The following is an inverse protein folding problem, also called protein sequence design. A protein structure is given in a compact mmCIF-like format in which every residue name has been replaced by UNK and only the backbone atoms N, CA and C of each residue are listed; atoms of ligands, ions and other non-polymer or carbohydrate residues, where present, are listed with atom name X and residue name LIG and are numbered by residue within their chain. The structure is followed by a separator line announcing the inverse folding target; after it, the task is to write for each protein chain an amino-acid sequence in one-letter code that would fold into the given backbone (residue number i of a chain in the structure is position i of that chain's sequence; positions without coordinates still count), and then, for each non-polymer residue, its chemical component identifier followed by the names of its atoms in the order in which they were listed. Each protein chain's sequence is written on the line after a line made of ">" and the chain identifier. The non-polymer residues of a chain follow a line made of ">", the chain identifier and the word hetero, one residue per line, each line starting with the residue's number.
data_IF_224706916713
#
_entry.id   IF_224706916713
#
_cell.length_a   1.000
_cell.length_b   1.000
_cell.length_c   1.000
_cell.angle_alpha   90.00
_cell.angle_beta   90.00
_cell.angle_gamma   90.00
#
_symmetry.space_group_name_H-M   'P 1'
#
loop_
_entity.id
_entity.type
_entity.pdbx_description
1 polymer ?
#
# COMPACT_ATOMS: atom_id res chain seq x y z
N UNK A 1 -1.03 2.64 33.05
CA UNK A 1 -0.66 2.33 32.37
C UNK A 1 -2.18 3.02 31.38
N UNK A 2 -1.83 4.10 30.53
CA UNK A 2 -3.27 4.92 30.03
C UNK A 2 -3.16 4.43 28.71
N UNK A 3 -4.10 3.11 28.27
CA UNK A 3 -4.78 3.37 27.15
C UNK A 3 -5.86 4.59 26.68
N UNK A 4 -6.35 4.78 27.45
CA UNK A 4 -7.63 5.73 27.26
C UNK A 4 -7.22 7.00 26.12
N UNK A 5 -6.08 7.18 25.84
CA UNK A 5 -5.67 8.52 24.66
C UNK A 5 -5.34 8.53 23.23
N UNK A 6 -5.53 7.13 22.83
CA UNK A 6 -5.33 6.55 21.00
C UNK A 6 -6.51 7.74 20.91
N UNK A 7 -6.00 8.43 19.76
CA UNK A 7 -7.23 9.41 18.72
C UNK A 7 -8.16 8.63 18.57
N UNK A 8 -9.24 9.39 18.77
CA UNK A 8 -10.75 9.05 17.76
C UNK A 8 -11.11 7.55 18.14
N UNK A 9 -11.75 6.99 18.72
CA UNK A 9 -12.26 5.24 18.36
C UNK A 9 -13.53 5.47 17.67
N UNK A 10 -13.52 4.56 16.86
CA UNK A 10 -14.58 4.16 15.75
C UNK A 10 -15.80 4.34 16.07
N UNK A 11 -16.44 4.77 17.57
CA UNK A 11 -17.44 5.28 18.20
C UNK A 11 -17.44 6.32 18.44
N UNK A 12 -16.74 7.11 18.11
CA UNK A 12 -16.95 8.84 17.91
C UNK A 12 -17.17 9.19 16.59
N UNK A 13 -18.48 9.95 16.34
CA UNK A 13 -18.74 10.69 15.13
C UNK A 13 -18.01 11.53 14.59
N UNK A 14 -16.83 12.32 15.24
CA UNK A 14 -15.77 12.96 14.54
C UNK A 14 -14.65 12.05 13.88
N UNK A 15 -14.60 10.72 14.05
CA UNK A 15 -14.13 9.61 13.20
C UNK A 15 -14.16 9.93 11.36
N UNK A 16 -15.67 9.90 11.23
CA UNK A 16 -16.27 9.68 9.83
C UNK A 16 -16.50 10.69 9.44
N UNK A 17 -15.45 11.54 9.04
CA UNK A 17 -14.96 12.72 8.57
C UNK A 17 -15.22 12.64 6.72
N UNK A 18 -15.38 11.36 6.07
CA UNK A 18 -15.63 11.18 4.80
C UNK A 18 -17.24 10.88 4.33
N UNK A 19 -17.97 11.09 5.72
CA UNK A 19 -19.50 10.63 5.98
C UNK A 19 -19.93 11.95 4.87
N UNK A 20 -21.27 11.71 4.55
CA UNK A 20 -21.81 12.50 3.52
C UNK A 20 -22.75 13.72 4.32
N UNK A 21 -23.40 13.67 5.62
CA UNK A 21 -23.77 14.36 6.63
C UNK A 21 -23.04 14.02 8.03
N UNK A 22 -23.58 14.74 9.07
CA UNK A 22 -23.31 14.38 10.61
C UNK A 22 -24.12 13.26 11.18
N UNK A 23 -25.59 12.77 10.44
CA UNK A 23 -26.49 12.08 10.62
C UNK A 23 -25.88 10.81 10.35
N UNK A 24 -25.55 10.39 9.21
CA UNK A 24 -24.46 9.62 8.63
C UNK A 24 -23.33 9.26 9.75
N UNK A 25 -22.01 10.00 9.83
CA UNK A 25 -21.02 9.92 11.21
C UNK A 25 -22.06 9.86 12.39
N UNK A 26 -22.89 9.79 12.88
CA UNK A 26 -23.48 9.22 14.22
C UNK A 26 -24.37 8.05 13.83
N UNK A 27 -24.56 7.92 13.29
CA UNK A 27 -25.59 6.68 12.77
C UNK A 27 -24.09 5.39 12.49
N UNK A 28 -23.12 5.53 11.42
CA UNK A 28 -21.97 4.60 11.98
C UNK A 28 -21.12 4.59 13.19
N UNK A 29 -21.01 5.79 13.99
CA UNK A 29 -20.76 5.68 15.52
C UNK A 29 -21.15 4.71 16.31
N UNK A 30 -22.81 5.26 16.55
CA UNK A 30 -23.28 4.00 16.73
C UNK A 30 -23.55 2.43 16.63
N UNK A 31 -23.39 2.24 15.36
CA UNK A 31 -23.16 0.75 14.48
C UNK A 31 -21.77 0.55 15.30
N UNK A 32 -20.91 1.21 15.56
CA UNK A 32 -19.39 0.61 16.05
C UNK A 32 -20.04 0.72 17.53
N UNK A 33 -20.20 1.50 18.47
CA UNK A 33 -20.81 0.72 19.39
C UNK A 33 -21.70 0.20 19.84
N UNK A 34 -22.52 -0.54 19.15
CA UNK A 34 -23.76 -1.69 18.83
C UNK A 34 -22.66 -2.78 18.84
N UNK A 35 -21.70 -3.27 17.84
CA UNK A 35 -21.02 -3.59 17.64
C UNK A 35 -20.17 -4.71 18.77
N UNK A 36 -19.18 -3.43 19.18
CA UNK A 36 -18.36 -3.60 20.65
C UNK A 36 -18.80 -4.07 21.64
N UNK A 37 -20.53 -3.22 22.06
CA UNK A 37 -21.19 -3.86 23.14
C UNK A 37 -21.67 -4.93 22.72
N UNK A 38 -21.65 -5.44 21.86
CA UNK A 38 -22.48 -7.11 21.57
C UNK A 38 -20.75 -7.84 21.56
N UNK A 39 -19.98 -7.50 21.34
CA UNK A 39 -18.43 -8.73 21.70
C UNK A 39 -18.60 -8.44 23.35
N UNK A 40 -18.21 -7.41 23.75
CA UNK A 40 -17.85 -7.47 24.83
C UNK A 40 -18.89 -8.30 26.11
N UNK A 41 -20.66 -8.42 25.18
CA UNK A 41 -21.31 -8.93 26.43
C UNK A 41 -20.81 -10.45 27.01
N UNK A 42 -20.24 -10.97 26.27
CA UNK A 42 -19.91 -12.21 26.52
C UNK A 42 -18.90 -12.20 27.16
N UNK A 43 -18.03 -11.07 28.03
CA UNK A 43 -17.03 -11.16 28.80
C UNK A 43 -17.40 -10.04 30.16
N UNK A 44 -18.73 -9.62 30.44
CA UNK A 44 -19.29 -9.33 31.13
C UNK A 44 -18.72 -9.68 32.45
N UNK A 45 -18.14 -8.89 33.95
CA UNK A 45 -17.84 -9.60 35.02
C UNK A 45 -18.98 -9.77 35.87
N UNK A 46 -20.40 -9.11 35.37
CA UNK A 46 -21.39 -9.89 36.20
C UNK A 46 -22.51 -9.83 35.75
N UNK A 47 -23.38 -10.91 35.49
CA UNK A 47 -24.61 -11.44 34.85
C UNK A 47 -25.27 -10.23 34.33
N UNK A 48 -25.56 -8.83 35.25
CA UNK A 48 -26.00 -8.09 35.59
C UNK A 48 -25.56 -6.99 34.56
N UNK A 49 -24.27 -6.73 34.22
CA UNK A 49 -23.60 -6.38 33.15
C UNK A 49 -23.84 -6.98 31.76
N UNK A 50 -23.58 -7.63 31.57
CA UNK A 50 -23.96 -8.65 30.52
C UNK A 50 -25.34 -8.55 30.27
N UNK A 51 -26.27 -8.41 30.95
CA UNK A 51 -27.64 -7.85 30.54
C UNK A 51 -27.67 -6.68 30.07
N UNK A 52 -26.89 -5.54 30.69
CA UNK A 52 -26.50 -4.22 30.33
C UNK A 52 -26.14 -3.66 29.06
N UNK A 53 -25.07 -4.45 29.46
CA UNK A 53 -24.24 -3.56 27.55
C UNK A 53 -25.47 -4.85 26.46
N UNK A 54 -26.13 -5.74 26.46
CA UNK A 54 -27.35 -5.93 25.48
C UNK A 54 -28.40 -5.41 25.18
N UNK A 55 -28.68 -5.30 26.79
CA UNK A 55 -30.02 -3.72 26.49
C UNK A 55 -29.44 -2.79 25.89
N UNK A 56 -28.16 -2.20 26.29
CA UNK A 56 -28.26 -0.88 25.55
C UNK A 56 -27.70 -1.06 24.08
N UNK A 57 -27.06 -1.95 24.04
CA UNK A 57 -27.00 -2.47 22.39
C UNK A 57 -28.19 -2.58 21.82
N UNK A 58 -29.37 -3.01 22.09
CA UNK A 58 -30.36 -3.32 21.33
C UNK A 58 -31.32 -1.64 21.24
N UNK A 59 -30.99 -0.62 22.57
CA UNK A 59 -31.66 0.10 22.10
C UNK A 59 -31.24 0.96 21.05
N UNK A 60 -29.90 0.80 21.08
CA UNK A 60 -29.03 1.72 19.85
C UNK A 60 -29.43 1.57 18.31
N UNK A 61 -29.62 -0.42 18.53
CA UNK A 61 -29.89 -0.77 17.17
C UNK A 61 -31.99 -0.25 17.02
N UNK A 62 -32.29 -0.22 17.92
CA UNK A 62 -33.75 -0.08 17.98
C UNK A 62 -34.07 1.34 17.31
N UNK A 63 -33.51 2.08 17.78
CA UNK A 63 -33.10 4.07 17.46
C UNK A 63 -32.71 3.78 16.03
N UNK A 64 -32.28 3.21 15.05
CA UNK A 64 -31.63 3.67 14.21
C UNK A 64 -32.77 2.24 12.94
N UNK A 65 -32.75 1.38 13.69
CA UNK A 65 -33.98 0.56 12.53
C UNK A 65 -35.68 1.34 12.46
N UNK A 66 -35.51 2.40 13.22
CA UNK A 66 -37.17 2.98 13.80
C UNK A 66 -37.07 4.23 12.79
N UNK A 67 -35.55 4.75 12.66
CA UNK A 67 -35.59 6.18 12.45
C UNK A 67 -36.71 6.42 10.93
N UNK A 68 -37.69 7.34 11.10
CA UNK A 68 -38.63 7.76 10.03
C UNK A 68 -37.70 8.04 8.52
N UNK A 69 -36.46 7.98 8.61
CA UNK A 69 -35.48 8.72 7.30
C UNK A 69 -35.79 6.41 6.99
N UNK A 70 -36.07 6.28 5.58
CA UNK A 70 -35.73 5.29 5.23
C UNK A 70 -34.01 5.42 4.73
N UNK A 71 -33.68 5.88 4.37
CA UNK A 71 -32.40 5.76 4.15
C UNK A 71 -31.06 5.61 5.33
N UNK A 72 -31.22 5.73 6.32
CA UNK A 72 -30.47 5.62 7.55
C UNK A 72 -30.99 3.74 8.00
N UNK A 73 -32.23 3.40 7.98
CA UNK A 73 -32.86 1.92 7.72
C UNK A 73 -31.71 1.01 7.28
N UNK A 74 -31.54 1.62 5.76
CA UNK A 74 -31.00 0.74 4.75
C UNK A 74 -29.30 0.82 5.01
N UNK A 75 -28.97 2.18 5.39
CA UNK A 75 -27.57 1.77 5.75
C UNK A 75 -27.38 1.29 6.91
N UNK A 76 -28.17 1.31 8.06
CA UNK A 76 -27.88 0.21 9.54
C UNK A 76 -28.18 -1.33 8.86
N UNK A 77 -28.87 -1.48 8.07
CA UNK A 77 -28.73 -2.99 7.39
C UNK A 77 -27.84 -3.25 6.85
N UNK A 78 -27.40 -1.92 5.71
CA UNK A 78 -26.28 -2.73 4.97
C UNK A 78 -24.32 -2.56 5.69
N UNK A 79 -24.83 -2.28 6.64
CA UNK A 79 -23.56 -2.15 7.86
C UNK A 79 -23.51 -3.21 8.17
N UNK A 80 -24.72 -3.62 9.06
CA UNK A 80 -25.28 -5.05 9.49
C UNK A 80 -24.39 -6.24 8.41
N UNK A 81 -24.94 -6.55 7.10
CA UNK A 81 -24.88 -7.21 6.53
C UNK A 81 -23.02 -7.48 5.47
N UNK A 82 -22.27 -6.13 5.87
CA UNK A 82 -21.37 -6.05 5.88
C UNK A 82 -21.17 -6.52 6.57
N UNK A 83 -20.88 -6.32 7.53
CA UNK A 83 -19.84 -7.23 8.86
C UNK A 83 -20.24 -8.48 8.88
N UNK A 84 -21.59 -8.95 8.85
CA UNK A 84 -21.90 -10.77 8.62
C UNK A 84 -21.11 -11.10 8.02
N UNK A 85 -20.83 -10.15 6.27
CA UNK A 85 -20.18 -10.79 5.13
C UNK A 85 -18.56 -11.10 5.76
N UNK A 86 -17.89 -9.77 5.94
CA UNK A 86 -16.68 -9.99 6.83
C UNK A 86 -16.34 -11.09 8.12
N UNK A 87 -17.09 -11.12 9.02
CA UNK A 87 -17.38 -11.86 10.03
C UNK A 87 -16.98 -13.37 9.23
N UNK A 88 -18.09 -14.07 8.37
CA UNK A 88 -18.15 -14.86 7.64
C UNK A 88 -17.52 -15.61 6.67
N UNK A 89 -16.57 -14.90 5.87
CA UNK A 89 -16.00 -15.12 4.61
C UNK A 89 -14.93 -14.06 4.79
N UNK A 90 -13.99 -13.53 5.68
CA UNK A 90 -13.32 -12.22 5.55
C UNK A 90 -12.27 -12.27 4.20
N UNK A 91 -11.35 -13.32 3.58
CA UNK A 91 -11.04 -13.44 2.58
C UNK A 91 -11.90 -12.67 1.25
N UNK A 92 -13.11 -13.76 1.24
CA UNK A 92 -14.06 -13.50 -0.24
C UNK A 92 -14.47 -11.67 0.30
N UNK A 93 -14.70 -11.54 1.26
CA UNK A 93 -15.36 -9.75 1.37
C UNK A 93 -14.20 -8.94 1.33
N UNK A 94 -12.87 -9.36 1.40
CA UNK A 94 -11.55 -8.63 1.22
C UNK A 94 -11.68 -8.56 -0.52
N UNK A 95 -11.46 -10.03 -1.12
CA UNK A 95 -11.40 -9.32 -2.34
C UNK A 95 -12.60 -8.94 -3.65
N UNK A 96 -14.03 -9.31 -3.01
CA UNK A 96 -14.59 -7.89 -3.20
C UNK A 96 -14.69 -6.54 -3.33
N UNK A 97 -14.39 -6.04 -1.99
CA UNK A 97 -14.02 -4.99 -1.55
C UNK A 97 -12.89 -4.64 -2.35
N UNK A 98 -11.36 -5.26 -2.47
CA UNK A 98 -10.65 -4.64 -3.06
C UNK A 98 -10.78 -4.20 -4.96
N UNK A 99 -11.83 -5.15 -5.39
CA UNK A 99 -12.61 -5.17 -6.78
C UNK A 99 -13.88 -3.50 -6.38
N UNK A 100 -14.34 -3.75 -5.45
CA UNK A 100 -15.19 -2.34 -5.67
C UNK A 100 -14.33 -0.98 -5.49
N UNK A 101 -13.80 -1.29 -4.65
CA UNK A 101 -12.36 0.33 -4.42
C UNK A 101 -11.99 0.34 -5.47
N UNK A 102 -11.34 -0.60 -6.53
CA UNK A 102 -10.48 -0.35 -7.35
C UNK A 102 -11.72 0.09 -8.78
N UNK A 103 -12.80 -0.79 -8.47
CA UNK A 103 -13.87 0.10 -9.86
C UNK A 103 -14.35 1.70 -9.47
N UNK A 104 -14.64 1.90 -7.93
CA UNK A 104 -14.72 3.19 -7.78
C UNK A 104 -13.54 4.58 -8.57
N UNK A 105 -12.09 3.47 -8.05
CA UNK A 105 -11.54 4.58 -8.16
C UNK A 105 -11.15 5.10 -9.87
N UNK A 106 -11.69 3.81 -10.70
CA UNK A 106 -11.63 4.11 -12.55
C UNK A 106 -12.74 4.51 -12.85
N UNK A 107 -13.23 5.22 -11.83
CA UNK A 107 -14.94 6.29 -12.24
C UNK A 107 -15.72 5.16 -12.63
N UNK A 108 -15.97 4.20 -12.48
CA UNK A 108 -16.70 3.59 -12.46
C UNK A 108 -18.26 3.38 -12.29
N UNK A 109 -19.34 4.04 -12.94
CA UNK A 109 -20.39 4.35 -13.27
C UNK A 109 -21.48 3.15 -12.21
N UNK A 110 -21.91 3.92 -11.71
CA UNK A 110 -23.18 3.13 -10.59
C UNK A 110 -22.19 2.59 -8.90
N UNK A 111 -21.05 3.02 -8.64
CA UNK A 111 -20.49 2.32 -6.92
C UNK A 111 -21.23 3.42 -6.43
N UNK A 112 -21.90 3.66 -5.79
CA UNK A 112 -22.07 4.75 -4.36
C UNK A 112 -20.87 4.67 -3.36
N UNK A 113 -20.32 5.98 -3.29
CA UNK A 113 -19.32 6.13 -2.09
C UNK A 113 -19.99 5.66 -0.50
N UNK A 114 -21.29 5.52 -0.67
CA UNK A 114 -21.48 4.79 0.58
C UNK A 114 -21.40 3.47 0.87
N UNK A 115 -21.49 2.70 -0.33
CA UNK A 115 -21.11 1.55 0.09
C UNK A 115 -19.63 0.77 0.45
N UNK A 116 -18.89 1.85 -0.96
CA UNK A 116 -17.03 1.87 -0.10
C UNK A 116 -16.98 2.10 1.33
N UNK A 117 -17.77 3.37 2.01
CA UNK A 117 -17.53 3.12 2.94
C UNK A 117 -18.18 2.58 4.53
N UNK A 118 -19.33 2.02 3.61
CA UNK A 118 -19.71 0.96 4.50
C UNK A 118 -18.57 -0.61 4.62
N UNK A 119 -18.39 -0.75 3.58
CA UNK A 119 -17.45 -1.77 3.51
C UNK A 119 -15.95 -1.71 4.55
N UNK A 120 -15.35 -0.54 4.29
CA UNK A 120 -14.31 -0.20 4.76
C UNK A 120 -14.49 -0.48 6.67
N UNK A 121 -15.69 0.38 6.63
CA UNK A 121 -16.27 0.56 8.31
C UNK A 121 -16.23 -0.89 8.68
N UNK A 122 -17.18 -2.10 7.95
CA UNK A 122 -16.98 -3.46 8.57
C UNK A 122 -15.98 -3.98 8.51
N UNK A 123 -15.13 -3.60 7.69
CA UNK A 123 -13.28 -4.46 7.88
C UNK A 123 -12.83 -3.62 8.77
N UNK A 124 -12.81 -2.99 9.23
CA UNK A 124 -12.25 -2.20 10.11
C UNK A 124 -12.91 -2.66 11.68
N UNK A 125 -13.88 -2.91 11.74
CA UNK A 125 -14.76 -3.24 13.13
C UNK A 125 -14.24 -4.69 13.10
N UNK A 126 -14.34 -5.65 11.87
CA UNK A 126 -13.85 -6.98 12.36
C UNK A 126 -12.21 -6.76 12.53
N UNK A 127 -11.54 -6.47 12.52
CA UNK A 127 -9.60 -6.13 12.85
C UNK A 127 -9.59 -6.62 11.47
N UNK A 128 -10.11 -6.80 10.08
CA UNK A 128 -9.18 -7.42 9.12
C UNK A 128 -8.74 -5.94 8.22
N UNK A 129 -9.15 -4.38 8.59
CA UNK A 129 -8.68 -3.20 8.47
C UNK A 129 -7.63 -2.59 9.57
N UNK A 130 -6.63 -2.01 9.31
CA UNK A 130 -6.47 -1.01 10.40
C UNK A 130 -7.12 -0.07 10.32
N UNK A 131 -7.31 1.14 11.14
CA UNK A 131 -7.80 2.50 11.08
C UNK A 131 -7.14 2.87 10.22
N UNK A 132 -7.16 3.72 9.09
CA UNK A 132 -6.17 5.06 8.87
C UNK A 132 -6.57 6.34 9.50
N UNK A 133 -5.24 6.39 10.17
CA UNK A 133 -5.00 8.27 10.59
C UNK A 133 -5.03 8.98 9.67
N UNK A 134 -6.51 9.50 9.43
CA UNK A 134 -6.69 10.21 8.35
C UNK A 134 -6.20 11.42 8.39
N UNK A 135 -5.25 12.03 9.87
CA UNK A 135 -4.76 13.24 10.26
C UNK A 135 -3.79 13.67 9.29
N UNK A 136 -2.94 12.58 8.26
CA UNK A 136 -2.08 12.35 7.76
C UNK A 136 -2.20 12.00 6.18
N UNK A 137 -2.51 13.83 5.36
CA UNK A 137 -2.94 13.34 4.15
C UNK A 137 -1.47 12.57 3.26
N UNK A 138 -0.09 12.13 3.97
CA UNK A 138 0.72 11.11 3.21
C UNK A 138 0.24 9.71 3.66
N UNK A 139 -0.91 9.77 4.60
CA UNK A 139 -1.02 8.36 5.18
C UNK A 139 -2.37 7.90 4.26
N UNK A 140 -3.49 8.59 3.80
CA UNK A 140 -4.83 8.44 2.86
C UNK A 140 -3.64 7.86 1.02
N UNK A 141 -2.81 8.56 1.00
CA UNK A 141 -2.02 8.10 -0.17
C UNK A 141 -0.98 6.75 -0.22
N UNK A 142 -0.65 6.51 1.11
CA UNK A 142 0.22 5.19 1.01
C UNK A 142 -0.86 4.31 1.60
N UNK A 143 -2.00 4.29 1.50
CA UNK A 143 -3.19 3.31 1.80
C UNK A 143 -2.85 2.44 0.04
N UNK A 144 -1.84 2.01 -0.38
CA UNK A 144 -2.18 0.75 -0.85
C UNK A 144 -1.73 -0.38 -0.31
N UNK A 145 -2.80 -1.55 -0.90
CA UNK A 145 -2.72 -2.93 0.28
C UNK A 145 -1.29 -3.27 0.75
N UNK A 146 -0.46 -3.22 1.25
CA UNK A 146 0.00 -3.93 2.43
C UNK A 146 -0.03 -5.29 2.02
N UNK A 147 0.32 -6.21 1.25
CA UNK A 147 0.65 -7.73 1.10
C UNK A 147 1.37 -7.92 2.09
N UNK A 148 1.41 -8.73 3.26
CA UNK A 148 1.98 -9.53 4.22
C UNK A 148 3.31 -9.28 4.84
N UNK A 149 2.82 -8.32 6.20
CA UNK A 149 3.55 -8.57 7.47
C UNK A 149 2.92 -9.41 8.48
N UNK A 150 3.98 -10.37 7.92
CA UNK A 150 4.44 -11.98 9.02
C UNK A 150 4.11 -11.23 10.24
N UNK A 151 3.22 -11.47 11.20
CA UNK A 151 3.45 -12.01 12.29
C UNK A 151 3.98 -12.68 12.76
N UNK A 152 5.67 -12.95 13.73
CA UNK A 152 5.87 -13.69 13.78
C UNK A 152 5.47 -14.46 15.03
N UNK A 153 5.44 -15.95 14.61
CA UNK A 153 4.81 -17.03 15.34
C UNK A 153 5.65 -17.22 16.88
N UNK A 154 4.66 -17.09 18.10
CA UNK A 154 5.28 -17.13 18.70
C UNK A 154 6.16 -18.15 19.99
N UNK A 155 6.14 -19.08 18.82
CA UNK A 155 6.73 -20.59 18.93
C UNK A 155 8.48 -20.66 18.37
N UNK A 156 9.12 -20.37 17.64
CA UNK A 156 10.10 -20.48 17.25
C UNK A 156 11.18 -19.78 17.87
N UNK A 157 11.86 -20.68 18.89
CA UNK A 157 13.64 -20.11 19.63
C UNK A 157 14.45 -19.59 17.71
N UNK A 158 14.79 -18.52 17.91
CA UNK A 158 15.79 -18.73 16.65
C UNK A 158 16.64 -18.69 17.44
N UNK A 159 17.67 -19.27 16.85
CA UNK A 159 18.70 -19.46 16.78
C UNK A 159 19.90 -18.25 17.66
N UNK A 160 20.45 -18.18 18.60
CA UNK A 160 20.75 -17.36 19.53
C UNK A 160 22.60 -16.68 18.52
N UNK A 161 22.69 -16.36 17.56
CA UNK A 161 23.71 -15.81 16.94
C UNK A 161 24.59 -14.89 17.98
N UNK A 162 25.57 -15.15 18.81
CA UNK A 162 26.70 -14.12 19.60
C UNK A 162 27.50 -13.05 18.59
N UNK A 163 26.58 -12.22 18.13
CA UNK A 163 26.61 -11.61 17.00
C UNK A 163 27.56 -10.34 17.80
N UNK A 164 28.41 -9.60 17.76
CA UNK A 164 28.84 -8.10 18.88
C UNK A 164 28.18 -7.33 18.04
N UNK A 165 27.45 -7.09 16.89
CA UNK A 165 26.20 -6.39 16.76
C UNK A 165 25.20 -5.87 17.78
N UNK A 166 24.75 -7.13 17.94
CA UNK A 166 23.26 -7.77 18.33
C UNK A 166 23.50 -7.21 20.41
N UNK A 167 24.91 -7.28 20.82
CA UNK A 167 25.21 -6.94 21.51
C UNK A 167 25.72 -5.27 21.98
N UNK A 168 26.07 -4.42 20.95
CA UNK A 168 26.37 -3.13 21.28
C UNK A 168 25.00 -2.36 20.99
N UNK A 169 23.72 -3.16 20.42
CA UNK A 169 22.40 -2.62 20.35
C UNK A 169 21.55 -2.87 21.65
N UNK A 170 21.97 -4.04 22.96
CA UNK A 170 21.40 -3.96 23.57
C UNK A 170 20.78 -5.46 24.01
N UNK A 171 21.16 -6.23 23.57
CA UNK A 171 20.44 -7.52 23.08
C UNK A 171 21.80 -7.97 24.87
N UNK A 172 20.81 -9.43 25.62
CA UNK A 172 21.11 -10.00 26.91
C UNK A 172 22.36 -10.64 26.83
N UNK A 173 23.98 -10.46 26.86
CA UNK A 173 24.81 -11.09 26.65
C UNK A 173 25.03 -11.04 28.03
N UNK A 174 25.96 -11.98 28.67
CA UNK A 174 26.26 -12.38 29.69
C UNK A 174 27.69 -11.75 30.27
N UNK A 175 28.21 -11.51 29.44
CA UNK A 175 29.79 -10.70 29.59
C UNK A 175 29.72 -9.43 29.26
N UNK A 176 30.23 -8.22 30.23
CA UNK A 176 30.66 -7.10 30.40
C UNK A 176 31.40 -6.57 29.27
N UNK A 177 31.43 -5.57 28.76
CA UNK A 177 32.67 -4.81 27.19
C UNK A 177 33.23 -4.32 28.45
N UNK A 178 34.92 -4.67 28.02
CA UNK A 178 35.92 -3.76 28.68
C UNK A 178 36.20 -2.82 28.11
N UNK A 179 36.91 -1.59 29.01
CA UNK A 179 37.25 -0.16 28.83
C UNK A 179 38.11 -0.27 27.65
N UNK A 180 38.67 -1.22 27.21
CA UNK A 180 39.89 -1.37 26.38
C UNK A 180 39.01 -1.70 24.66
N UNK A 181 37.95 -2.34 24.81
CA UNK A 181 36.92 -2.46 23.95
C UNK A 181 36.24 -1.63 23.13
N UNK A 182 35.82 -0.68 25.02
CA UNK A 182 34.96 0.68 24.00
C UNK A 182 35.69 1.53 23.26
N UNK A 183 37.39 2.01 23.69
CA UNK A 183 38.24 2.82 23.23
C UNK A 183 38.64 1.65 21.66
N UNK A 184 38.68 0.72 21.30
CA UNK A 184 38.91 0.02 19.88
C UNK A 184 37.88 0.61 18.91
N UNK A 185 36.41 0.43 19.71
CA UNK A 185 35.27 1.15 18.98
C UNK A 185 34.74 2.10 18.37
N UNK A 186 35.78 3.04 19.59
CA UNK A 186 35.69 4.76 19.32
C UNK A 186 36.70 5.54 18.09
N UNK A 187 37.95 4.34 18.19
CA UNK A 187 39.20 4.66 17.46
C UNK A 187 38.61 4.23 15.50
N UNK A 188 37.72 3.08 16.07
CA UNK A 188 37.18 2.50 14.85
C UNK A 188 36.50 3.45 13.91
N UNK A 189 35.32 4.15 14.87
CA UNK A 189 34.61 5.10 14.20
C UNK A 189 35.39 6.71 13.38
N UNK A 190 36.42 6.84 14.36
CA UNK A 190 36.80 8.03 14.04
C UNK A 190 38.00 7.83 13.06
N UNK A 191 37.94 6.26 12.83
CA UNK A 191 38.89 6.17 11.23
C UNK A 191 38.01 6.01 10.20
N UNK A 192 36.86 5.84 10.23
CA UNK A 192 35.33 5.48 9.11
C UNK A 192 35.33 6.82 8.91
N UNK A 193 35.05 7.95 9.73
CA UNK A 193 34.76 9.34 9.89
C UNK A 193 36.12 10.10 8.77
N UNK A 194 37.05 9.64 9.58
CA UNK A 194 38.14 10.47 8.76
C UNK A 194 38.33 10.14 7.03
N UNK A 195 38.38 8.39 6.92
CA UNK A 195 37.83 8.03 6.05
C UNK A 195 37.00 8.69 4.93
N UNK A 196 35.69 8.84 5.63
CA UNK A 196 34.41 9.70 4.82
C UNK A 196 34.94 11.18 4.22
N UNK A 197 35.31 11.80 4.90
CA UNK A 197 35.78 13.00 4.59
C UNK A 197 36.95 13.30 3.85
N UNK A 198 37.64 12.05 3.77
CA UNK A 198 38.81 11.98 2.52
C UNK A 198 38.12 11.75 1.09
N UNK A 199 36.95 11.21 1.19
CA UNK A 199 36.03 11.02 -0.29
C UNK A 199 35.83 12.14 -0.80
N UNK A 200 35.28 13.29 -0.10
CA UNK A 200 34.82 14.18 -0.70
C UNK A 200 32.98 14.07 -1.46
N UNK A 201 32.11 14.68 -0.27
CA UNK A 201 31.05 15.00 -0.94
C UNK A 201 30.47 15.27 -2.42
N UNK A 202 30.31 13.82 -2.82
CA UNK A 202 29.79 13.75 -4.59
C UNK A 202 29.05 12.73 -4.35
N UNK A 203 27.85 12.85 -3.74
CA UNK A 203 26.81 11.86 -3.89
C UNK A 203 25.58 12.97 -3.53
N UNK A 204 24.28 12.52 -4.61
CA UNK A 204 23.14 12.72 -5.24
C UNK A 204 21.77 12.41 -4.61
N UNK A 205 22.39 11.51 -3.24
CA UNK A 205 21.50 11.00 -2.70
C UNK A 205 21.08 9.49 -3.50
N UNK A 206 21.41 9.28 -4.33
CA UNK A 206 20.93 8.11 -5.19
C UNK A 206 21.57 6.90 -4.51
N UNK A 207 22.74 6.63 -3.78
CA UNK A 207 23.31 5.51 -2.70
C UNK A 207 22.53 5.45 -1.32
N UNK A 208 21.94 6.56 -0.76
CA UNK A 208 21.21 6.59 0.09
C UNK A 208 19.99 5.48 0.42
N UNK A 209 19.40 5.55 -0.97
CA UNK A 209 18.27 4.65 -0.93
C UNK A 209 18.56 3.17 -1.41
N UNK A 210 19.62 3.11 -1.67
CA UNK A 210 20.52 1.80 -1.87
C UNK A 210 20.86 1.36 -1.12
N UNK A 211 21.61 1.37 -0.19
CA UNK A 211 21.90 2.15 1.58
C UNK A 211 21.17 1.20 2.93
N UNK A 212 19.61 1.54 2.56
CA UNK A 212 18.70 0.76 3.07
C UNK A 212 18.41 -0.33 2.75
N UNK A 213 18.30 -0.79 1.91
CA UNK A 213 18.27 -2.42 1.57
C UNK A 213 19.01 -3.43 2.68
N UNK A 214 18.80 -4.15 3.24
CA UNK A 214 19.49 -5.28 3.77
C UNK A 214 21.13 -5.70 2.83
N UNK A 215 21.90 -6.20 3.36
CA UNK A 215 23.21 -6.65 2.93
C UNK A 215 22.39 -7.82 1.79
N UNK A 216 21.76 -9.05 2.22
CA UNK A 216 21.60 -10.20 1.29
C UNK A 216 20.50 -9.30 0.32
N UNK A 217 19.65 -8.47 -0.04
CA UNK A 217 19.23 -8.04 -0.87
C UNK A 217 20.19 -7.01 -1.75
N UNK A 218 21.34 -6.54 -1.32
CA UNK A 218 22.15 -5.92 -2.19
C UNK A 218 23.26 -6.81 -3.12
N UNK A 219 23.32 -8.31 -2.52
CA UNK A 219 23.92 -9.02 -3.06
C UNK A 219 23.20 -10.04 -4.24
N UNK A 220 22.10 -9.93 -4.19
CA UNK A 220 21.24 -11.26 -5.18
C UNK A 220 21.84 -10.58 -6.45
N UNK A 221 23.26 -11.03 -7.02
CA UNK A 221 23.38 -11.11 -8.69
C UNK A 221 22.46 -11.34 -9.17
N UNK A 222 22.03 -10.03 -9.85
CA UNK A 222 21.20 -10.03 -11.34
C UNK A 222 21.96 -10.33 -12.66
N UNK A 223 22.27 -12.03 -12.86
CA UNK A 223 22.83 -12.13 -13.62
C UNK A 223 21.69 -12.17 -14.75
N UNK A 224 21.47 -10.91 -15.72
CA UNK A 224 20.56 -10.72 -16.83
C UNK A 224 20.49 -11.59 -18.02
N UNK A 225 19.91 -13.26 -17.70
CA UNK A 225 19.90 -13.69 -19.17
C UNK A 225 18.51 -13.61 -19.73
N UNK A 226 17.79 -12.92 -19.17
CA UNK A 226 16.25 -13.02 -18.96
C UNK A 226 16.57 -11.47 -19.62
N UNK A 227 15.58 -11.25 -21.11
CA UNK A 227 14.81 -10.18 -20.91
C UNK A 227 13.54 -9.76 -20.57
N UNK A 228 13.47 -8.39 -20.30
CA UNK A 228 12.30 -7.64 -19.35
C UNK A 228 10.92 -8.21 -19.92
N UNK A 229 10.91 -8.49 -21.71
CA UNK A 229 9.69 -9.19 -21.92
C UNK A 229 9.54 -10.43 -21.45
N UNK A 230 10.45 -11.75 -21.54
CA UNK A 230 9.97 -12.75 -20.72
C UNK A 230 9.92 -13.09 -19.41
N UNK A 231 10.02 -12.19 -18.59
CA UNK A 231 9.69 -12.03 -16.89
C UNK A 231 8.36 -12.53 -16.97
N UNK A 232 7.05 -11.62 -17.30
CA UNK A 232 5.24 -11.90 -17.62
C UNK A 232 5.24 -13.78 -17.54
N UNK A 233 5.84 -14.01 -18.69
CA UNK A 233 5.61 -15.46 -19.00
C UNK A 233 6.42 -16.59 -18.05
N UNK A 234 7.77 -16.06 -17.55
CA UNK A 234 7.94 -16.53 -16.36
C UNK A 234 7.41 -16.94 -15.27
N UNK A 235 6.83 -15.55 -14.80
CA UNK A 235 5.78 -15.56 -13.64
C UNK A 235 4.90 -16.44 -14.06
N UNK A 236 3.90 -15.66 -14.58
CA UNK A 236 2.95 -16.75 -15.39
C UNK A 236 2.94 -18.01 -15.35
N UNK A 237 4.07 -18.80 -15.78
CA UNK A 237 4.25 -20.37 -15.68
C UNK A 237 4.85 -20.86 -14.29
N UNK A 238 5.30 -19.77 -13.89
CA UNK A 238 5.95 -20.89 -12.04
C UNK A 238 4.57 -20.60 -11.08
N UNK A 239 3.59 -19.49 -11.62
CA UNK A 239 2.83 -19.24 -10.77
C UNK A 239 1.85 -20.75 -10.60
N UNK A 240 1.23 -20.59 -12.44
CA UNK A 240 0.71 -21.97 -12.53
C UNK A 240 1.12 -23.11 -12.01
N UNK A 241 2.32 -23.37 -11.98
CA UNK A 241 3.08 -25.03 -11.25
C UNK A 241 2.63 -24.93 -9.92
N UNK A 242 2.39 -23.89 -9.32
CA UNK A 242 2.39 -23.73 -8.02
C UNK A 242 1.02 -24.02 -7.81
N UNK A 243 -0.08 -23.32 -8.67
CA UNK A 243 -1.68 -23.06 -8.36
C UNK A 243 -2.27 -24.42 -8.21
N UNK A 244 -1.70 -25.23 -9.71
CA UNK A 244 -2.07 -26.74 -9.85
C UNK A 244 -1.31 -27.68 -8.87
N UNK A 245 -0.39 -27.59 -8.14
CA UNK A 245 -0.03 -28.51 -7.20
C UNK A 245 -0.71 -28.05 -5.63
N UNK A 246 -1.48 -27.21 -5.72
CA UNK A 246 -1.92 -26.67 -4.72
C UNK A 246 -3.06 -27.13 -4.52
N UNK A 247 -4.07 -27.20 -5.97
CA UNK A 247 -5.10 -27.45 -6.14
C UNK A 247 -5.30 -29.11 -5.99
N UNK A 248 -4.09 -29.88 -6.73
CA UNK A 248 -4.09 -31.07 -6.64
C UNK A 248 -4.31 -31.68 -4.97
N UNK A 249 -3.18 -30.68 -4.49
CA UNK A 249 -2.79 -31.27 -2.56
C UNK A 249 -4.22 -31.25 -2.05
N UNK A 250 -4.80 -30.14 -1.97
CA UNK A 250 -6.46 -29.97 -1.57
C UNK A 250 -6.90 -31.05 -2.07
N UNK A 251 -7.24 -31.42 -3.26
CA UNK A 251 -8.41 -32.21 -3.82
C UNK A 251 -8.15 -33.98 -3.52
N UNK A 252 -6.84 -33.94 -2.98
CA UNK A 252 -6.35 -34.83 -2.60
C UNK A 252 -6.61 -35.73 -0.79
N UNK A 253 -6.70 -34.14 -0.45
CA UNK A 253 -7.43 -34.36 0.94
C UNK A 253 -8.66 -34.39 1.32
N UNK A 254 -9.34 -33.73 0.02
CA UNK A 254 -10.85 -34.26 0.11
C UNK A 254 -11.66 -35.51 -0.30
N UNK A 255 -10.39 -36.49 0.10
CA UNK A 255 -10.95 -37.90 -0.71
C UNK A 255 -12.12 -38.92 -0.35
N UNK A 256 -13.07 -38.67 -0.32
CA UNK A 256 -14.23 -39.37 0.22
C UNK A 256 -13.86 -40.98 -0.50
N UNK A 257 -14.66 -42.19 0.55
CA UNK A 257 -13.88 -43.54 -0.05
C UNK A 257 -15.28 -43.71 -0.63
N UNK A 258 -15.69 -42.95 -1.19
CA UNK A 258 -16.94 -43.68 -2.09
C UNK A 258 -16.73 -44.20 -3.57
N UNK A 259 -16.79 -45.49 -3.91
CA UNK A 259 -16.23 -46.08 -5.27
C UNK A 259 -17.05 -45.37 -6.82
N UNK A 260 -18.17 -44.93 -6.21
CA UNK A 260 -18.57 -43.84 -7.77
C UNK A 260 -18.25 -42.32 -7.97
N UNK A 261 -17.96 -41.94 -6.83
CA UNK A 261 -16.72 -40.71 -6.95
C UNK A 261 -15.38 -40.29 -6.73
N UNK A 262 -15.04 -41.85 -6.84
CA UNK A 262 -13.59 -42.34 -7.02
C UNK A 262 -12.42 -41.89 -8.28
N UNK A 263 -13.72 -42.97 -9.08
CA UNK A 263 -12.98 -42.57 -10.40
C UNK A 263 -12.63 -41.33 -10.98
N UNK A 264 -14.05 -40.48 -10.96
CA UNK A 264 -14.13 -38.83 -11.84
C UNK A 264 -12.70 -37.96 -10.93
N UNK A 265 -12.91 -38.15 -9.58
CA UNK A 265 -11.71 -37.90 -8.80
C UNK A 265 -10.53 -38.17 -9.02
N UNK A 266 -9.78 -39.44 -9.31
CA UNK A 266 -8.69 -39.82 -10.05
C UNK A 266 -8.48 -39.31 -11.14
N UNK A 267 -9.45 -39.44 -12.03
CA UNK A 267 -9.38 -38.46 -13.80
C UNK A 267 -9.04 -36.85 -13.37
N UNK A 268 -9.30 -36.65 -12.76
CA UNK A 268 -9.54 -34.74 -12.08
C UNK A 268 -7.69 -34.77 -11.27
N UNK A 269 -7.52 -35.69 -10.41
CA UNK A 269 -6.20 -35.59 -10.11
C UNK A 269 -5.21 -35.75 -11.19
N UNK A 270 -5.21 -36.90 -12.09
CA UNK A 270 -4.38 -36.80 -12.86
C UNK A 270 -4.48 -35.71 -14.09
N UNK A 271 -5.69 -34.98 -14.28
CA UNK A 271 -5.43 -34.16 -15.08
C UNK A 271 -4.76 -32.84 -14.38
N UNK A 272 -4.92 -32.73 -13.07
CA UNK A 272 -4.23 -31.58 -12.46
C UNK A 272 -2.69 -32.08 -12.55
N UNK A 273 -2.02 -33.24 -12.14
CA UNK A 273 -0.70 -33.81 -12.86
C UNK A 273 0.05 -33.33 -13.69
N UNK A 274 -0.98 -33.78 -14.60
CA UNK A 274 -0.60 -33.28 -16.70
C UNK A 274 -0.33 -31.89 -16.76
N UNK A 275 -1.51 -30.86 -16.00
CA UNK A 275 -1.38 -29.63 -15.68
C UNK A 275 -0.33 -28.61 -15.71
N UNK A 276 0.06 -29.23 -14.30
CA UNK A 276 1.70 -28.80 -13.65
C UNK A 276 2.58 -29.35 -14.28
N UNK A 277 2.85 -30.43 -14.86
CA UNK A 277 3.72 -31.04 -16.18
C UNK A 277 4.26 -30.07 -16.97
N UNK A 278 2.89 -29.88 -17.25
CA UNK A 278 3.07 -28.87 -18.46
C UNK A 278 3.61 -27.67 -18.32
N UNK A 279 3.07 -27.03 -16.78
CA UNK A 279 3.40 -25.44 -17.05
C UNK A 279 4.98 -25.48 -16.07
N UNK A 280 5.43 -26.77 -15.64
CA UNK A 280 7.09 -26.49 -15.58
C UNK A 280 7.65 -26.46 -16.84
N UNK A 281 6.81 -27.20 -17.59
CA UNK A 281 7.72 -26.71 -19.19
C UNK A 281 7.50 -25.47 -19.65
N UNK A 282 6.64 -24.77 -19.57
CA UNK A 282 6.30 -23.59 -20.19
C UNK A 282 7.12 -22.58 -19.26
N UNK A 283 7.29 -22.60 -18.18
CA UNK A 283 8.20 -22.15 -16.84
C UNK A 283 9.73 -21.91 -17.53
N UNK A 284 10.00 -23.79 -17.67
CA UNK A 284 11.65 -24.03 -18.55
C UNK A 284 11.77 -23.29 -19.79
N UNK A 285 10.79 -23.04 -20.73
CA UNK A 285 10.68 -22.76 -21.68
C UNK A 285 10.98 -20.96 -21.78
N UNK A 286 10.61 -20.45 -20.63
CA UNK A 286 10.34 -19.18 -20.39
C UNK A 286 11.55 -18.43 -19.78
N UNK A 287 12.62 -19.53 -19.19
CA UNK A 287 13.77 -19.23 -18.87
C UNK A 287 13.59 -19.31 -17.00
N UNK A 288 12.75 -19.31 -16.60
CA UNK A 288 12.89 -19.56 -15.21
C UNK A 288 13.95 -20.88 -14.17
N UNK A 289 14.15 -20.13 -13.50
CA UNK A 289 15.44 -21.21 -12.75
C UNK A 289 14.37 -22.31 -12.28
N UNK A 290 15.47 -23.70 -12.35
CA UNK A 290 14.84 -24.67 -11.66
C UNK A 290 14.65 -24.73 -10.38
N UNK A 291 15.41 -24.21 -9.61
CA UNK A 291 15.23 -23.68 -8.12
C UNK A 291 13.89 -23.07 -7.99
N UNK A 292 13.48 -22.40 -8.73
CA UNK A 292 12.11 -21.21 -8.70
C UNK A 292 11.13 -22.18 -9.08
N UNK A 293 10.83 -23.31 -9.96
CA UNK A 293 10.22 -23.87 -10.43
C UNK A 293 10.03 -25.51 -9.25
N UNK A 294 11.15 -25.38 -8.79
CA UNK A 294 11.03 -26.55 -8.14
C UNK A 294 10.47 -26.23 -6.14
N UNK A 295 10.72 -25.30 -6.03
CA UNK A 295 10.26 -24.30 -4.74
C UNK A 295 8.50 -24.40 -4.92
N UNK A 296 8.28 -23.19 -6.30
CA UNK A 296 7.05 -23.18 -6.15
C UNK A 296 6.40 -24.52 -6.89
N UNK A 297 7.03 -25.71 -7.16
CA UNK A 297 5.87 -26.98 -6.71
C UNK A 297 5.61 -27.65 -5.82
N UNK A 298 7.07 -27.53 -4.46
CA UNK A 298 7.08 -27.70 -3.37
C UNK A 298 5.73 -27.14 -2.43
N UNK A 299 5.50 -25.74 -2.24
CA UNK A 299 4.85 -24.80 -1.73
C UNK A 299 3.60 -25.03 -2.45
N UNK A 300 3.31 -25.69 -3.68
CA UNK A 300 1.77 -25.87 -4.48
C UNK A 300 1.30 -27.22 -3.49
N UNK A 301 2.68 -28.51 -3.77
CA UNK A 301 2.09 -29.49 -2.71
C UNK A 301 2.40 -29.42 -0.98
N UNK A 302 2.60 -28.19 -0.29
CA UNK A 302 1.91 -28.47 1.03
C UNK A 302 0.68 -27.56 1.06
N UNK A 303 0.23 -26.95 0.10
CA UNK A 303 -1.44 -26.78 -0.83
C UNK A 303 -1.33 -24.96 -0.51
N UNK A 304 -0.25 -24.69 -0.51
CA UNK A 304 0.08 -23.05 -0.64
C UNK A 304 -0.07 -22.35 -2.10
N UNK A 305 -1.28 -21.62 -1.89
CA UNK A 305 -1.41 -21.44 -3.64
C UNK A 305 -0.49 -19.63 -3.65
N UNK A 306 -0.34 -19.75 -5.18
CA UNK A 306 1.18 -18.50 -5.22
C UNK A 306 0.13 -16.76 -4.47
N UNK A 307 -0.69 -16.79 -4.46
CA UNK A 307 -1.46 -15.80 -3.47
C UNK A 307 -0.89 -15.95 -2.12
N UNK A 308 -1.07 -16.98 -1.48
CA UNK A 308 -0.71 -17.21 -0.26
C UNK A 308 0.87 -16.89 0.02
N UNK A 309 1.50 -17.86 -0.59
CA UNK A 309 2.52 -18.07 -0.32
C UNK A 309 3.97 -18.04 -1.77
N UNK A 310 3.99 -17.74 -2.07
CA UNK A 310 4.88 -17.80 -3.48
C UNK A 310 6.40 -18.53 -3.18
N UNK A 311 5.99 -19.56 -3.86
CA UNK A 311 7.88 -20.26 -3.67
C UNK A 311 8.64 -19.84 -4.43
N UNK A 312 8.24 -19.08 -5.18
CA UNK A 312 9.69 -18.10 -6.05
C UNK A 312 9.50 -16.91 -5.56
N UNK A 313 10.25 -16.18 -4.60
CA UNK A 313 9.91 -14.90 -3.83
C UNK A 313 10.40 -13.99 -4.85
N UNK A 314 11.75 -13.75 -5.42
CA UNK A 314 12.08 -13.44 -6.60
C UNK A 314 11.37 -12.99 -7.41
N UNK A 315 10.87 -13.85 -7.73
CA UNK A 315 9.52 -13.79 -9.54
C UNK A 315 8.35 -12.71 -8.23
N UNK A 316 7.66 -12.72 -7.56
CA UNK A 316 6.87 -12.14 -7.04
C UNK A 316 7.14 -10.55 -6.52
N UNK A 317 8.25 -10.82 -6.30
CA UNK A 317 8.93 -9.54 -6.17
C UNK A 317 8.70 -8.68 -7.22
N UNK A 318 9.73 -9.55 -8.73
CA UNK A 318 9.35 -8.69 -9.59
C UNK A 318 8.10 -8.79 -10.59
N UNK A 319 7.16 -9.43 -10.14
CA UNK A 319 6.23 -9.57 -10.54
C UNK A 319 5.00 -8.08 -10.03
N UNK A 320 5.45 -7.56 -8.86
CA UNK A 320 4.93 -6.57 -7.90
C UNK A 320 5.45 -5.32 -8.20
N UNK A 321 6.61 -5.06 -8.79
CA UNK A 321 7.58 -4.49 -9.44
C UNK A 321 6.62 -4.18 -10.79
N UNK A 322 6.49 -4.95 -12.00
CA UNK A 322 6.37 -4.80 -13.04
C UNK A 322 4.40 -4.56 -12.93
N UNK A 323 4.19 -4.48 -11.85
CA UNK A 323 2.60 -4.53 -11.66
C UNK A 323 2.97 -2.65 -11.06
N UNK A 324 3.44 -2.26 -10.46
CA UNK A 324 3.70 -0.75 -9.93
C UNK A 324 3.92 -0.21 -11.03
N UNK A 325 5.25 -0.61 -12.17
CA UNK A 325 5.34 0.24 -13.40
C UNK A 325 4.21 0.55 -14.17
N UNK A 326 3.32 -0.46 -14.55
CA UNK A 326 2.21 -0.87 -15.51
C UNK A 326 1.66 0.14 -14.93
N UNK A 327 0.82 0.43 -13.08
CA UNK A 327 0.07 1.55 -12.82
C UNK A 327 0.58 2.79 -13.28
N UNK A 328 1.69 3.33 -12.70
CA UNK A 328 2.29 4.32 -13.15
C UNK A 328 2.42 4.64 -14.57
N UNK A 329 2.91 3.61 -15.53
CA UNK A 329 2.69 4.15 -16.68
C UNK A 329 1.30 4.20 -17.10
N UNK A 330 0.21 3.96 -16.23
CA UNK A 330 -1.17 3.92 -16.81
C UNK A 330 -1.58 5.42 -16.05
N UNK A 331 -1.28 5.72 -14.91
CA UNK A 331 -1.51 7.16 -14.24
C UNK A 331 -0.71 8.28 -15.11
N UNK A 332 0.35 7.89 -15.88
CA UNK A 332 1.30 8.82 -16.52
C UNK A 332 0.30 9.08 -17.79
N UNK A 333 -0.23 8.15 -18.91
CA UNK A 333 -1.16 8.17 -19.95
C UNK A 333 -2.49 9.14 -19.35
N UNK A 334 -3.36 8.81 -18.08
CA UNK A 334 -4.38 9.32 -17.58
C UNK A 334 -4.09 11.06 -17.56
N UNK A 335 -2.98 11.41 -16.84
CA UNK A 335 -2.55 12.83 -16.72
C UNK A 335 -2.42 13.21 -18.15
N UNK A 336 -1.27 12.46 -18.96
CA UNK A 336 -1.15 13.01 -20.52
C UNK A 336 -2.76 13.16 -21.00
N UNK A 337 -3.15 12.63 -21.35
CA UNK A 337 -5.29 12.70 -21.33
C UNK A 337 -5.22 13.68 -20.89
N UNK A 338 -5.46 13.83 -19.47
CA UNK A 338 -6.29 15.07 -19.22
C UNK A 338 -5.39 16.61 -19.58
N UNK A 339 -4.53 16.63 -19.88
CA UNK A 339 -3.65 17.52 -20.18
C UNK A 339 -3.69 18.09 -21.59
N UNK A 340 -4.31 17.31 -22.54
CA UNK A 340 -4.82 17.20 -24.02
C UNK A 340 -3.38 16.76 -24.52
N UNK A 341 -1.96 16.78 -23.92
CA UNK A 341 -0.73 16.41 -24.33
C UNK A 341 -1.16 14.68 -25.59
N UNK A 342 -1.34 15.33 -26.82
CA UNK A 342 -1.28 14.27 -27.44
C UNK A 342 -0.72 13.33 -27.52
N UNK A 343 -0.43 12.01 -27.79
CA UNK A 343 0.64 10.72 -27.42
C UNK A 343 1.61 11.09 -28.63
N UNK A 344 1.36 11.54 -29.91
CA UNK A 344 2.10 11.63 -30.75
C UNK A 344 3.02 12.67 -31.21
N UNK A 345 3.25 13.70 -29.98
CA UNK A 345 4.04 14.93 -30.42
C UNK A 345 5.20 14.16 -29.32
N UNK A 346 6.33 14.06 -29.85
CA UNK A 346 7.65 13.90 -28.78
C UNK A 346 7.94 15.21 -28.21
N UNK A 347 8.42 15.36 -27.53
CA UNK A 347 7.99 16.86 -26.65
C UNK A 347 9.65 17.24 -27.49
N UNK A 348 9.20 18.79 -28.00
CA UNK A 348 10.09 19.25 -28.71
C UNK A 348 11.94 19.90 -28.54
N UNK A 349 11.58 19.52 -26.90
CA UNK A 349 13.00 19.27 -26.29
C UNK A 349 13.88 18.48 -26.31
N UNK A 350 13.40 16.97 -27.48
CA UNK A 350 14.77 15.92 -28.40
C UNK A 350 15.27 16.61 -29.47
N UNK A 351 14.56 17.40 -30.05
CA UNK A 351 15.58 18.29 -30.88
C UNK A 351 16.45 18.87 -30.33
N UNK A 352 16.63 19.54 -29.34
CA UNK A 352 17.90 19.97 -28.45
C UNK A 352 19.02 19.20 -27.79
N UNK A 353 19.02 17.91 -27.28
CA UNK A 353 19.81 17.19 -27.14
C UNK A 353 20.25 16.21 -28.25
N UNK A 354 19.50 16.02 -29.52
CA UNK A 354 19.98 15.34 -30.25
C UNK A 354 20.93 15.98 -31.56
N UNK A 355 21.01 16.98 -31.21
CA UNK A 355 22.63 17.64 -32.57
C UNK A 355 23.41 17.61 -32.18
N UNK A 356 24.19 17.14 -30.89
CA UNK A 356 25.60 16.90 -30.76
C UNK A 356 26.14 15.85 -30.95
N UNK A 357 25.73 14.84 -31.36
CA UNK A 357 26.16 13.77 -31.21
C UNK A 357 26.25 12.55 -32.69
N UNK A 358 26.02 13.38 -33.87
CA UNK A 358 26.62 12.60 -34.59
C UNK A 358 26.43 13.63 -35.87
N UNK A 359 28.12 13.76 -36.48
CA UNK A 359 28.69 14.26 -37.14
C UNK A 359 30.15 14.69 -37.48
N UNK A 360 30.65 13.97 -37.12
CA UNK A 360 32.21 13.88 -37.65
C UNK A 360 32.20 14.85 -38.70
N UNK A 361 32.62 16.20 -38.87
CA UNK A 361 33.27 17.03 -40.08
C UNK A 361 34.61 18.01 -39.11
N UNK A 362 35.20 18.31 -40.09
CA UNK A 362 36.64 18.68 -39.54
C UNK A 362 37.06 19.89 -38.80
N UNK A 363 37.75 20.17 -37.82
CA UNK A 363 38.05 20.98 -36.91
C UNK A 363 38.35 22.39 -37.95
N UNK A 364 37.73 23.20 -38.50
CA UNK A 364 38.54 24.30 -38.69
C UNK A 364 37.48 25.18 -38.92
N UNK A 365 37.19 26.05 -38.05
CA UNK A 365 35.93 27.43 -37.86
C UNK A 365 34.78 27.02 -36.69
N UNK A 366 35.28 27.30 -35.83
CA UNK A 366 34.32 27.65 -34.80
C UNK A 366 33.81 28.97 -34.41
N UNK A 367 32.99 29.67 -34.92
CA UNK A 367 32.56 31.08 -34.27
C UNK A 367 31.93 31.25 -33.05
N UNK A 368 32.05 32.38 -31.94
CA UNK A 368 31.87 32.08 -30.40
C UNK A 368 30.20 32.28 -30.47
N UNK A 369 30.24 30.67 -29.34
CA UNK A 369 28.97 30.82 -28.28
C UNK A 369 28.32 31.38 -27.81
N UNK A 370 28.55 33.03 -27.47
CA UNK A 370 27.71 33.61 -26.57
C UNK A 370 26.64 34.74 -27.27
N UNK A 371 26.60 34.54 -28.67
CA UNK A 371 25.00 34.98 -29.15
C UNK A 371 23.56 34.68 -29.32
N UNK A 372 24.14 33.47 -28.88
CA UNK A 372 22.68 32.59 -29.34
C UNK A 372 21.60 32.80 -28.12
N UNK A 373 22.21 33.13 -27.04
CA UNK A 373 21.64 33.47 -25.65
C UNK A 373 21.03 34.72 -25.53
N UNK A 374 21.67 36.14 -26.02
CA UNK A 374 21.56 37.19 -25.68
C UNK A 374 20.04 37.46 -26.62
N UNK A 375 20.00 36.60 -27.80
CA UNK A 375 18.95 36.97 -28.34
C UNK A 375 17.78 36.48 -28.77
N UNK A 376 17.70 35.11 -27.46
CA UNK A 376 16.67 34.28 -27.43
C UNK A 376 16.13 35.54 -26.20
N UNK A 377 16.51 36.02 -24.69
CA UNK A 377 16.13 36.48 -24.07
C UNK A 377 15.43 38.16 -24.42
N UNK A 378 16.03 38.51 -25.58
CA UNK A 378 15.65 39.97 -26.01
C UNK A 378 14.67 39.65 -27.03
N UNK A 379 13.83 38.30 -27.49
CA UNK A 379 12.86 38.00 -28.03
C UNK A 379 11.85 37.82 -27.32
N UNK A 380 12.14 37.47 -26.03
CA UNK A 380 10.60 37.02 -25.17
C UNK A 380 10.53 37.78 -24.23
N UNK A 381 11.00 39.37 -24.33
CA UNK A 381 10.89 40.22 -23.43
C UNK A 381 9.50 41.60 -24.37
N UNK A 382 8.59 41.77 -23.85
CA UNK A 382 7.71 43.17 -24.48
C UNK A 382 8.28 44.25 -24.30
N UNK A 383 8.38 45.35 -25.52
CA UNK A 383 8.79 46.58 -25.19
C UNK A 383 8.16 47.26 -24.46
N UNK A 384 8.61 47.31 -22.71
CA UNK A 384 7.77 47.91 -21.86
C UNK A 384 8.70 49.61 -22.13
N UNK A 385 7.68 50.48 -22.07
CA UNK A 385 8.19 51.99 -22.28
C UNK A 385 8.79 52.67 -20.63
N UNK A 386 10.20 53.07 -20.82
CA UNK A 386 10.27 53.25 -19.33
C UNK A 386 9.96 54.48 -19.05
N UNK A 387 8.79 55.00 -19.47
CA UNK A 387 8.39 56.47 -18.96
C UNK A 387 7.34 55.82 -18.20
N UNK A 388 6.93 54.70 -18.22
CA UNK A 388 5.38 54.36 -17.43
C UNK A 388 5.77 54.40 -15.57
N UNK A 389 5.48 55.37 -14.70
CA UNK A 389 5.76 55.71 -13.80
C UNK A 389 5.00 54.48 -12.56
N UNK A 390 5.47 54.09 -12.23
CA UNK A 390 4.92 52.59 -11.17
C UNK A 390 3.83 53.04 -10.57
N UNK A 391 2.37 53.30 -10.96
CA UNK A 391 1.38 53.10 -10.05
C UNK A 391 1.14 52.51 -9.31
N UNK A 392 1.15 52.07 -7.94
CA UNK A 392 0.66 51.37 -7.48
C UNK A 392 -0.70 51.27 -7.04
N UNK A 393 -1.65 50.35 -7.35
CA UNK A 393 -3.34 50.39 -7.22
C UNK A 393 -3.49 50.68 -5.87
N UNK A 394 -4.17 51.78 -6.00
CA UNK A 394 -4.50 52.34 -4.60
C UNK A 394 -5.50 50.86 -3.97
N UNK A 395 -5.18 50.59 -2.88
CA UNK A 395 -5.97 49.63 -2.17
C UNK A 395 -7.03 50.48 -1.32
N UNK A 396 -8.53 50.65 -2.49
CA UNK A 396 -9.05 50.97 -1.48
C UNK A 396 -10.40 49.77 -1.22
N UNK A 397 -9.74 49.44 -0.10
CA UNK A 397 -11.02 48.32 0.41
C UNK A 397 -10.90 48.27 1.81
N UNK A 398 -11.35 49.60 1.85
CA UNK A 398 -11.63 49.04 3.77
C UNK A 398 -12.40 48.17 4.26
N UNK A 399 -12.06 46.80 4.66
CA UNK A 399 -12.50 46.23 5.57
C UNK A 399 -12.74 46.74 7.12
N UNK A 400 -14.09 47.09 7.23
CA UNK A 400 -15.06 47.07 8.76
C UNK A 400 -14.83 46.12 9.37
N UNK A 401 -14.16 46.19 10.60
CA UNK A 401 -14.41 45.59 11.52
C UNK A 401 -15.83 45.49 12.17
N UNK A 402 -16.29 44.25 12.98
CA UNK A 402 -17.67 43.83 13.29
C UNK A 402 -17.57 44.79 14.47
N UNK A 403 -18.79 45.66 14.93
CA UNK A 403 -18.48 46.71 16.09
C UNK A 403 -19.30 45.63 17.44
N UNK A 404 -18.21 45.80 18.29
CA UNK A 404 -19.34 44.48 19.21
C UNK A 404 -20.56 45.39 19.95
N UNK A 405 -21.68 44.42 20.07
CA UNK A 405 -22.49 44.87 20.30
C UNK A 405 -22.61 44.81 22.22
N UNK A 406 -23.07 46.23 23.11
CA UNK A 406 -23.66 45.82 23.81
C UNK A 406 -25.17 45.36 24.84
N UNK A 407 -25.11 44.62 25.64
CA UNK A 407 -26.25 44.62 26.04
C UNK A 407 -26.87 43.71 26.60
N UNK A 408 -26.85 42.30 26.84
CA UNK A 408 -27.75 41.33 27.83
C UNK A 408 -27.78 42.08 29.41
N UNK A 409 -28.55 42.15 29.51
CA UNK A 409 -28.66 42.75 31.32
C UNK A 409 -29.06 41.06 32.05
N UNK A 410 -27.90 40.33 33.04
CA UNK A 410 -28.18 39.67 33.99
C UNK A 410 -28.99 40.36 35.30
N UNK A 411 -30.57 39.95 35.00
CA UNK A 411 -31.11 39.75 36.22
C UNK A 411 -32.66 39.08 36.43
N UNK A 412 -32.58 37.73 36.11
CA UNK A 412 -34.20 37.71 36.79
C UNK A 412 -34.09 35.90 36.94
#
# INVERSE_FOLDING_TARGET
>A
MTWENRGSSFTDPAYYRDAADHVEAQLRADFATHHQLREIAAYGETPAQVVEYKARAHDIARQWQQSPVPEHQQLWHDLASAVDAWTANPETARVEFGQLQQSFIEGGAGIDASTIRTQRQAAELTGHLEPVNDRSTQDGARWRPRHLSVVPDPGVEAPHSDSFVDRALGGRAAVELSMAEVEAIINGSDELLAAEEALGDLDTGDDEITALLPAAQRNAYLTPTVTLDQLPAQIGAVRRVQDLAAQHARLATEFDESPEGSQVRIDQLERLMDGARHARRAAALAGADHAEITAAYQAGLAGHYWSQQPGAPRLAQLEHVLGERDTAMAELNALRSQLGLALDKPPALALAAGAENTLRLDPSTAPPGGAVIASAVEAALPDADPAADWASPELTGVIDAPRHAPGVDLHF
#
